data_IF_422756215240
#
_entry.id   IF_422756215240
#
_cell.length_a   1.000
_cell.length_b   1.000
_cell.length_c   1.000
_cell.angle_alpha   90.00
_cell.angle_beta   90.00
_cell.angle_gamma   90.00
#
_symmetry.space_group_name_H-M   'P 1'
#
loop_
_entity.id
_entity.type
_entity.pdbx_description
1 polymer ?
#
# COMPACT_ATOMS: atom_id res chain seq x y z
N UNK A 1 52.72 11.35 -5.77
CA UNK A 1 53.42 10.66 -6.89
C UNK A 1 52.24 10.87 -7.76
N UNK A 2 51.96 12.34 -8.34
CA UNK A 2 50.92 12.97 -9.31
C UNK A 2 51.82 12.79 -10.64
N UNK A 3 50.26 12.39 -11.00
CA UNK A 3 50.73 11.71 -12.85
C UNK A 3 50.15 13.69 -13.68
N UNK A 4 51.57 13.37 -14.65
CA UNK A 4 51.17 14.38 -15.56
C UNK A 4 50.56 14.46 -16.80
N UNK A 5 50.18 15.40 -17.26
CA UNK A 5 49.78 15.33 -18.74
C UNK A 5 50.77 15.14 -19.84
N UNK A 6 50.28 14.44 -21.18
CA UNK A 6 50.29 15.23 -22.21
C UNK A 6 49.75 14.70 -23.65
N UNK A 7 49.03 15.58 -24.38
CA UNK A 7 48.52 15.87 -25.77
C UNK A 7 49.55 14.87 -27.26
N UNK A 8 48.41 15.28 -27.98
CA UNK A 8 48.52 15.20 -29.20
C UNK A 8 48.33 13.89 -30.07
N UNK A 9 47.37 14.29 -31.16
CA UNK A 9 47.02 14.73 -32.87
C UNK A 9 47.46 13.96 -33.62
N UNK A 10 46.36 13.61 -34.43
CA UNK A 10 46.63 13.61 -35.63
C UNK A 10 47.35 13.20 -36.82
N UNK A 11 46.80 11.69 -37.73
CA UNK A 11 46.78 12.08 -39.27
C UNK A 11 45.88 10.67 -39.90
N UNK A 12 44.60 11.28 -41.15
CA UNK A 12 44.33 10.14 -42.13
C UNK A 12 45.39 11.07 -43.34
N UNK A 13 45.47 10.41 -44.63
CA UNK A 13 44.28 9.27 -45.09
C UNK A 13 45.25 8.84 -45.89
N UNK A 14 44.64 7.23 -46.92
CA UNK A 14 44.59 7.33 -48.09
C UNK A 14 43.08 6.15 -48.91
N UNK A 15 43.24 6.68 -50.14
CA UNK A 15 42.57 6.03 -50.78
C UNK A 15 42.81 5.21 -52.23
N UNK A 16 42.57 4.23 -52.59
CA UNK A 16 42.60 3.61 -53.99
C UNK A 16 41.45 2.32 -54.26
N UNK A 17 40.57 2.57 -55.04
CA UNK A 17 40.34 2.87 -56.80
C UNK A 17 40.65 1.43 -57.79
N UNK A 18 39.38 0.87 -58.01
CA UNK A 18 39.43 -0.12 -59.39
C UNK A 18 38.15 -0.90 -58.95
N UNK A 19 36.92 -0.98 -59.52
CA UNK A 19 36.55 -0.79 -61.05
C UNK A 19 37.44 -1.71 -62.19
N UNK A 20 36.80 -3.26 -62.39
CA UNK A 20 34.82 -3.39 -63.56
C UNK A 20 35.27 -4.41 -63.11
N UNK A 21 34.05 -5.55 -63.58
CA UNK A 21 33.25 -4.96 -64.58
C UNK A 21 31.87 -5.90 -64.81
N UNK A 22 30.62 -5.17 -65.07
CA UNK A 22 29.56 -5.54 -65.61
C UNK A 22 28.89 -5.20 -66.87
N UNK A 23 28.75 -5.98 -67.71
CA UNK A 23 27.50 -5.62 -68.91
C UNK A 23 27.50 -7.59 -69.64
N UNK A 24 25.86 -7.62 -69.55
CA UNK A 24 25.38 -8.10 -70.71
C UNK A 24 23.87 -8.34 -70.40
N UNK A 25 23.65 -7.86 -71.73
CA UNK A 25 21.67 -7.21 -71.44
C UNK A 25 21.11 -7.97 -72.78
N UNK A 26 19.41 -7.67 -72.66
CA UNK A 26 18.70 -7.58 -73.76
C UNK A 26 18.58 -8.90 -74.05
N UNK A 27 17.07 -8.87 -74.31
CA UNK A 27 15.71 -8.86 -74.17
C UNK A 27 14.74 -9.55 -74.58
N UNK A 28 13.39 -9.66 -74.85
CA UNK A 28 12.05 -9.85 -74.14
C UNK A 28 11.62 -10.71 -75.08
N UNK A 29 9.93 -11.60 -74.55
CA UNK A 29 9.04 -11.80 -75.28
C UNK A 29 7.82 -11.43 -74.77
N UNK A 30 6.61 -11.32 -75.47
CA UNK A 30 5.68 -10.76 -75.45
C UNK A 30 4.31 -10.98 -75.02
N UNK A 31 3.22 -10.49 -75.35
CA UNK A 31 1.78 -10.53 -75.30
C UNK A 31 1.16 -12.10 -74.55
N UNK A 32 -0.08 -11.85 -73.32
CA UNK A 32 -1.00 -12.32 -73.81
C UNK A 32 -1.67 -11.33 -73.37
N UNK A 33 -3.45 -10.84 -73.69
CA UNK A 33 -4.62 -9.91 -73.31
C UNK A 33 -5.73 -10.29 -72.96
N UNK A 34 -6.35 -9.92 -71.78
CA UNK A 34 -7.55 -9.46 -71.41
C UNK A 34 -8.51 -11.36 -70.88
N UNK A 35 -8.92 -10.69 -69.56
CA UNK A 35 -10.10 -10.67 -69.49
C UNK A 35 -10.70 -9.55 -68.02
N UNK A 36 -10.99 -8.95 -68.31
CA UNK A 36 -12.02 -7.99 -67.68
C UNK A 36 -13.08 -8.68 -66.23
N UNK A 37 -12.96 -7.88 -65.30
CA UNK A 37 -14.15 -8.60 -64.95
C UNK A 37 -14.70 -7.33 -63.60
N UNK A 38 -15.37 -6.19 -63.74
CA UNK A 38 -15.96 -5.17 -62.84
C UNK A 38 -16.80 -5.55 -62.01
N UNK A 39 -17.21 -5.16 -61.02
CA UNK A 39 -17.54 -5.30 -60.19
C UNK A 39 -18.72 -5.36 -59.18
N UNK A 40 -18.76 -6.55 -57.99
CA UNK A 40 -19.95 -7.25 -58.25
C UNK A 40 -20.54 -5.97 -57.06
N UNK A 41 -21.60 -5.22 -57.49
CA UNK A 41 -22.52 -3.99 -56.50
C UNK A 41 -23.55 -5.18 -56.18
N UNK A 42 -23.35 -4.87 -54.85
CA UNK A 42 -23.90 -6.05 -53.55
C UNK A 42 -24.07 -5.14 -52.60
N UNK A 43 -25.79 -4.29 -53.20
CA UNK A 43 -26.52 -3.72 -52.26
C UNK A 43 -26.57 -4.29 -50.48
N UNK A 44 -26.39 -3.72 -49.88
CA UNK A 44 -26.70 -3.98 -48.50
C UNK A 44 -26.16 -2.85 -47.63
N UNK A 45 -27.35 -1.57 -47.74
CA UNK A 45 -27.97 -1.15 -46.77
C UNK A 45 -28.27 -1.50 -45.53
N UNK A 46 -26.86 -1.70 -44.54
CA UNK A 46 -27.46 -1.80 -43.18
C UNK A 46 -26.68 -1.10 -42.11
N UNK A 47 -27.16 0.03 -41.40
CA UNK A 47 -25.82 0.63 -40.65
C UNK A 47 -25.86 -1.06 -39.29
N UNK A 48 -24.76 -1.23 -39.31
CA UNK A 48 -23.97 -2.26 -38.30
C UNK A 48 -23.82 -1.00 -37.16
N UNK A 49 -25.14 -0.78 -36.38
CA UNK A 49 -25.30 -0.38 -34.89
C UNK A 49 -24.46 -1.66 -34.09
N UNK A 50 -22.94 -1.84 -34.06
CA UNK A 50 -22.25 -2.37 -33.19
C UNK A 50 -23.06 -2.01 -32.03
N UNK A 51 -23.70 -2.55 -31.38
CA UNK A 51 -24.73 -2.15 -29.76
C UNK A 51 -23.47 -1.37 -28.67
N UNK A 52 -23.74 -0.11 -28.37
CA UNK A 52 -22.94 0.45 -28.18
C UNK A 52 -23.85 0.06 -26.32
N UNK A 53 -24.47 -0.76 -26.44
CA UNK A 53 -24.79 -1.68 -25.44
C UNK A 53 -23.59 -2.32 -24.39
N UNK A 54 -23.05 -2.75 -24.84
CA UNK A 54 -22.45 -3.93 -24.02
C UNK A 54 -20.95 -2.74 -23.53
N UNK A 55 -20.54 -1.74 -23.79
CA UNK A 55 -19.57 -0.99 -23.04
C UNK A 55 -20.69 0.11 -21.80
N UNK A 56 -21.72 0.41 -22.12
CA UNK A 56 -22.88 0.90 -21.02
C UNK A 56 -23.48 -0.30 -20.01
N UNK A 57 -23.99 -1.34 -20.60
CA UNK A 57 -24.60 -2.16 -19.22
C UNK A 57 -22.94 -2.55 -18.40
N UNK A 58 -21.98 -2.99 -18.94
CA UNK A 58 -20.45 -3.72 -18.27
C UNK A 58 -20.57 -2.25 -17.22
N UNK A 59 -20.44 -0.94 -17.82
CA UNK A 59 -20.43 0.24 -17.09
C UNK A 59 -21.20 0.55 -15.64
N UNK A 60 -22.59 0.48 -16.45
CA UNK A 60 -23.74 0.50 -15.39
C UNK A 60 -23.91 -0.57 -14.20
N UNK A 61 -23.33 -2.20 -14.95
CA UNK A 61 -23.25 -3.21 -13.91
C UNK A 61 -22.00 -2.85 -13.15
N UNK A 62 -21.12 -2.46 -13.15
CA UNK A 62 -19.74 -2.01 -12.63
C UNK A 62 -20.15 -0.79 -11.67
N UNK A 63 -20.69 0.16 -12.02
CA UNK A 63 -20.97 1.26 -10.91
C UNK A 63 -22.39 0.88 -10.18
N UNK A 64 -23.27 -0.06 -10.49
CA UNK A 64 -23.56 -0.50 -9.61
C UNK A 64 -23.35 -1.39 -8.56
N UNK A 65 -22.49 -2.81 -9.18
CA UNK A 65 -21.52 -3.41 -8.37
C UNK A 65 -20.27 -2.54 -7.07
N UNK A 66 -20.23 -1.46 -8.04
CA UNK A 66 -19.27 -0.59 -6.57
C UNK A 66 -20.40 -0.15 -5.81
N UNK A 67 -21.38 0.64 -6.39
CA UNK A 67 -22.56 1.14 -5.14
C UNK A 67 -23.14 -0.12 -4.29
N UNK A 68 -23.26 -1.32 -4.67
CA UNK A 68 -23.39 -2.57 -3.45
C UNK A 68 -22.67 -2.75 -2.84
N UNK A 69 -20.94 -2.88 -3.10
CA UNK A 69 -20.15 -3.22 -2.53
C UNK A 69 -19.77 -1.91 -1.54
N UNK A 70 -19.89 -0.49 -1.87
CA UNK A 70 -20.54 0.73 -1.13
C UNK A 70 -21.23 0.49 -0.14
N UNK A 71 -22.57 0.04 -0.36
CA UNK A 71 -23.37 0.06 0.40
C UNK A 71 -23.18 -0.96 1.77
N UNK A 72 -22.75 -2.25 1.22
CA UNK A 72 -22.57 -3.28 2.39
C UNK A 72 -21.11 -2.89 3.08
N UNK A 73 -20.16 -2.20 2.42
CA UNK A 73 -19.09 -1.72 3.49
C UNK A 73 -19.68 -0.73 4.16
N UNK A 74 -20.32 -0.01 4.12
CA UNK A 74 -20.88 1.53 4.84
C UNK A 74 -21.45 0.48 6.14
N UNK A 75 -22.44 -0.57 6.15
CA UNK A 75 -23.67 -1.71 6.59
C UNK A 75 -22.85 -2.07 7.52
N UNK A 76 -21.84 -2.73 7.32
CA UNK A 76 -20.89 -3.43 8.16
C UNK A 76 -19.88 -2.54 9.09
N UNK A 77 -19.78 -1.56 8.75
CA UNK A 77 -18.81 -0.84 9.50
C UNK A 77 -19.59 0.30 10.33
N UNK A 78 -20.66 0.53 10.05
CA UNK A 78 -21.59 1.38 11.41
C UNK A 78 -21.76 2.93 10.96
N UNK A 79 -21.93 2.64 9.73
CA UNK A 79 -22.21 3.90 9.16
C UNK A 79 -23.19 4.61 9.84
N UNK A 80 -24.17 4.38 10.53
CA UNK A 80 -25.70 4.88 10.71
C UNK A 80 -24.76 5.65 12.11
N UNK A 81 -23.95 5.02 12.70
CA UNK A 81 -23.64 5.13 14.23
C UNK A 81 -22.53 6.55 13.84
N UNK A 82 -21.96 6.48 12.86
CA UNK A 82 -20.90 7.51 12.44
C UNK A 82 -21.81 8.93 12.25
N UNK A 83 -22.78 9.00 11.50
CA UNK A 83 -23.73 9.96 11.25
C UNK A 83 -24.04 10.52 12.64
N UNK A 84 -24.89 9.67 13.69
CA UNK A 84 -25.69 10.25 14.83
C UNK A 84 -24.61 11.36 15.60
N UNK A 85 -23.09 10.10 15.35
CA UNK A 85 -22.08 10.98 16.03
C UNK A 85 -21.47 12.29 15.50
N UNK A 86 -21.41 12.65 13.90
CA UNK A 86 -21.36 13.90 13.70
C UNK A 86 -22.12 14.70 14.12
N UNK A 87 -23.55 14.69 14.55
CA UNK A 87 -24.40 15.62 14.36
C UNK A 87 -24.61 16.06 15.52
N UNK A 88 -23.52 15.71 16.62
CA UNK A 88 -23.56 16.20 17.67
C UNK A 88 -21.86 16.51 18.16
N UNK A 89 -21.09 16.91 17.52
CA UNK A 89 -19.63 17.16 17.38
C UNK A 89 -19.25 18.36 17.07
N UNK A 90 -18.26 19.32 17.24
CA UNK A 90 -17.83 20.51 16.82
C UNK A 90 -17.50 20.08 15.73
N UNK A 91 -17.68 20.63 14.54
CA UNK A 91 -17.51 20.90 13.35
C UNK A 91 -16.24 21.25 13.13
N UNK A 92 -15.61 22.28 13.81
CA UNK A 92 -13.59 22.80 13.84
C UNK A 92 -12.96 21.62 14.26
N UNK A 93 -13.39 21.14 15.29
CA UNK A 93 -11.98 20.53 16.02
C UNK A 93 -12.58 19.12 15.21
N UNK A 94 -13.93 18.72 15.22
CA UNK A 94 -13.91 17.52 14.45
C UNK A 94 -12.80 17.53 12.78
N UNK A 95 -12.77 17.99 12.13
CA UNK A 95 -11.86 18.68 10.69
C UNK A 95 -10.33 18.85 11.25
N UNK A 96 -10.19 18.96 12.59
CA UNK A 96 -9.01 19.32 12.90
C UNK A 96 -8.34 17.15 13.52
N UNK A 97 -8.97 17.17 14.10
CA UNK A 97 -9.05 15.51 14.20
C UNK A 97 -9.07 14.63 12.80
N UNK A 98 -9.67 14.96 11.89
CA UNK A 98 -9.80 14.18 10.82
C UNK A 98 -8.49 14.71 9.94
N UNK A 99 -7.81 15.95 9.83
CA UNK A 99 -6.32 16.64 9.14
C UNK A 99 -4.99 15.45 9.77
N UNK A 100 -5.44 15.43 11.30
CA UNK A 100 -4.66 14.69 12.04
C UNK A 100 -4.67 12.99 11.55
N UNK A 101 -5.43 12.62 11.73
CA UNK A 101 -5.69 11.27 10.79
C UNK A 101 -5.57 11.49 9.47
N UNK A 102 -5.54 11.85 8.64
CA UNK A 102 -4.96 12.11 7.16
C UNK A 102 -3.26 11.92 7.37
N UNK A 103 -2.88 13.41 8.07
CA UNK A 103 -1.43 13.91 8.44
C UNK A 103 -0.94 11.98 8.80
N UNK A 104 -1.47 10.86 9.20
CA UNK A 104 -0.92 10.34 9.95
C UNK A 104 -0.55 9.19 8.80
N UNK A 105 -1.13 8.61 7.73
CA UNK A 105 -0.70 8.13 6.61
C UNK A 105 0.07 8.73 5.58
N UNK A 106 -0.19 10.08 5.81
CA UNK A 106 1.11 11.29 4.87
C UNK A 106 2.55 10.40 5.37
N UNK A 107 2.23 10.53 6.73
CA UNK A 107 3.75 10.48 7.92
C UNK A 107 4.37 9.28 7.52
N UNK A 108 3.42 7.56 7.29
CA UNK A 108 3.49 6.52 7.08
C UNK A 108 3.87 6.28 6.11
N UNK A 109 3.20 7.44 4.92
CA UNK A 109 4.26 7.01 3.48
C UNK A 109 5.23 7.75 3.27
N UNK A 110 5.63 8.73 4.32
CA UNK A 110 6.99 9.23 4.21
C UNK A 110 7.90 8.39 4.51
N UNK A 111 7.47 7.45 5.60
CA UNK A 111 8.47 6.65 6.52
C UNK A 111 8.95 5.46 5.06
N UNK A 112 7.67 5.38 4.46
CA UNK A 112 8.38 4.15 3.24
C UNK A 112 8.91 4.47 2.76
N UNK A 113 8.19 6.29 2.16
CA UNK A 113 9.28 6.86 0.88
C UNK A 113 11.12 6.87 1.40
N UNK A 114 11.42 6.74 2.13
CA UNK A 114 12.28 6.65 3.34
C UNK A 114 13.02 5.52 3.20
N UNK A 115 12.63 4.11 3.31
CA UNK A 115 12.56 3.05 3.49
C UNK A 115 12.82 2.57 1.76
N UNK A 116 12.35 3.64 0.63
CA UNK A 116 12.71 3.43 -0.68
C UNK A 116 14.44 3.65 -1.21
N UNK A 117 14.30 5.17 -0.64
CA UNK A 117 15.15 5.75 -1.44
C UNK A 117 16.47 5.79 -2.04
N UNK A 118 17.26 4.77 -1.68
CA UNK A 118 18.55 3.90 -2.38
C UNK A 118 18.13 3.21 -3.20
N UNK A 119 17.04 2.37 -3.39
CA UNK A 119 17.07 1.68 -4.74
C UNK A 119 16.56 2.76 -6.23
N UNK A 120 15.98 3.01 -5.55
CA UNK A 120 15.26 4.17 -6.74
C UNK A 120 14.77 5.54 -6.43
N UNK A 121 15.12 6.79 -7.15
CA UNK A 121 14.55 7.87 -6.85
C UNK A 121 12.96 8.20 -6.98
N UNK A 122 12.46 7.64 -5.59
CA UNK A 122 11.26 7.64 -5.32
C UNK A 122 10.77 8.58 -5.06
N UNK A 123 9.32 9.60 -5.44
CA UNK A 123 8.94 10.89 -4.57
C UNK A 123 8.15 11.44 -5.19
N UNK A 124 7.72 13.02 -5.08
CA UNK A 124 6.74 13.75 -5.99
C UNK A 124 5.38 13.39 -5.66
N UNK A 125 4.57 14.01 -6.39
CA UNK A 125 3.48 13.52 -6.43
C UNK A 125 2.79 12.42 -6.78
N UNK A 126 3.47 11.94 -8.04
CA UNK A 126 3.24 10.27 -8.14
C UNK A 126 3.24 9.59 -7.23
N UNK A 127 4.04 9.72 -6.42
CA UNK A 127 4.46 8.45 -4.99
C UNK A 127 3.33 8.62 -4.21
N UNK A 128 3.28 9.89 -3.56
CA UNK A 128 1.72 9.84 -2.67
C UNK A 128 0.90 9.24 -3.02
N UNK A 129 0.81 9.32 -4.55
CA UNK A 129 -0.93 9.69 -4.98
C UNK A 129 -1.05 7.67 -5.07
N UNK A 130 0.31 7.00 -5.59
CA UNK A 130 0.68 5.43 -5.70
C UNK A 130 0.50 5.02 -4.56
N UNK A 131 0.75 5.67 -3.29
CA UNK A 131 0.76 5.44 -2.17
C UNK A 131 -0.77 5.02 -1.34
N UNK A 132 -0.91 5.92 -1.48
CA UNK A 132 -2.46 6.59 -0.77
C UNK A 132 -2.68 5.63 -1.94
N UNK A 133 -2.96 5.21 -3.26
CA UNK A 133 -4.18 4.28 -3.99
C UNK A 133 -3.39 2.68 -3.40
N UNK A 134 -2.30 1.90 -2.97
CA UNK A 134 -1.92 1.35 -2.35
C UNK A 134 -3.12 1.25 -0.80
N UNK A 135 -2.82 2.22 0.23
CA UNK A 135 -3.54 2.20 1.27
C UNK A 135 -5.20 2.30 0.84
N UNK A 136 -5.62 2.74 0.40
CA UNK A 136 -7.11 2.85 -0.08
C UNK A 136 -7.27 0.93 -0.15
N UNK A 137 -6.84 0.19 -1.19
CA UNK A 137 -7.07 -0.65 -1.88
C UNK A 137 -6.62 -1.92 -0.50
N UNK A 138 -5.81 -1.26 0.60
CA UNK A 138 -5.24 -2.08 1.56
C UNK A 138 -6.69 -1.96 2.87
N UNK A 139 -7.22 -0.65 2.68
CA UNK A 139 -8.33 -0.44 3.87
C UNK A 139 -9.80 -0.86 3.25
N UNK A 140 -10.05 -1.02 1.90
CA UNK A 140 -11.33 -1.84 1.69
C UNK A 140 -11.34 -3.07 1.92
N UNK A 141 -10.16 -3.95 1.53
CA UNK A 141 -10.14 -5.39 1.08
C UNK A 141 -10.51 -5.80 1.93
N UNK A 142 -11.33 -6.96 2.48
CA UNK A 142 -11.28 -8.10 3.67
C UNK A 142 -10.13 -8.74 3.79
N UNK A 143 -9.32 -9.14 4.78
CA UNK A 143 -8.16 -9.53 5.11
C UNK A 143 -7.27 -8.55 4.98
N UNK A 144 -7.31 -7.07 4.29
CA UNK A 144 -6.34 -6.23 3.20
C UNK A 144 -5.59 -6.02 4.03
N UNK A 145 -5.49 -5.69 5.69
CA UNK A 145 -4.16 -5.72 6.35
C UNK A 145 -3.15 -6.74 6.31
N UNK A 146 -3.94 -8.44 6.23
CA UNK A 146 -2.87 -9.01 6.38
C UNK A 146 -2.02 -9.69 4.52
N UNK A 147 -2.76 -9.01 3.83
CA UNK A 147 -2.06 -8.28 2.48
C UNK A 147 -1.74 -7.47 1.98
N UNK A 148 -1.32 -6.43 2.93
CA UNK A 148 -1.49 -4.96 2.66
C UNK A 148 -0.03 -4.21 2.02
N UNK A 149 1.22 -5.09 3.38
CA UNK A 149 2.54 -5.11 2.38
C UNK A 149 2.88 -5.39 0.90
N UNK A 150 1.95 -7.09 0.05
CA UNK A 150 2.45 -6.72 -0.91
C UNK A 150 1.17 -5.56 -1.86
N UNK A 151 0.04 -5.63 -1.32
CA UNK A 151 -0.75 -4.40 -2.03
C UNK A 151 0.01 -2.82 -2.55
N UNK A 152 0.67 -2.69 -0.90
CA UNK A 152 1.17 -0.76 -1.23
C UNK A 152 2.52 -1.12 -1.69
N UNK A 153 3.05 -2.58 -1.81
CA UNK A 153 4.05 -2.69 -2.59
C UNK A 153 4.39 -3.06 -4.41
N UNK A 154 3.13 -3.77 -4.46
CA UNK A 154 2.69 -3.68 -6.02
C UNK A 154 2.48 -1.77 -6.37
N UNK A 155 1.42 -1.46 -5.48
CA UNK A 155 0.99 -0.18 -5.97
C UNK A 155 2.59 1.12 -6.31
N UNK A 156 3.08 1.09 -5.61
CA UNK A 156 4.31 1.77 -5.30
C UNK A 156 5.54 1.42 -6.25
N UNK A 157 5.53 0.47 -6.37
CA UNK A 157 6.46 -0.15 -7.72
C UNK A 157 6.41 -0.05 -8.86
N UNK A 158 4.69 0.05 -9.04
CA UNK A 158 4.63 -0.28 -10.62
C UNK A 158 4.86 1.47 -11.27
N UNK A 159 4.93 2.77 -10.73
CA UNK A 159 4.37 3.59 -11.40
C UNK A 159 6.32 4.45 -11.61
N UNK A 160 7.33 3.41 -10.94
CA UNK A 160 8.89 3.74 -11.26
C UNK A 160 10.09 2.64 -11.29
N UNK A 161 9.41 1.48 -11.97
CA UNK A 161 10.18 0.28 -12.71
C UNK A 161 10.99 -0.07 -11.50
N UNK A 162 10.45 0.03 -9.97
CA UNK A 162 10.78 -0.93 -8.88
C UNK A 162 10.82 -2.37 -8.95
N UNK A 163 11.66 -3.12 -8.57
CA UNK A 163 11.35 -4.19 -8.39
C UNK A 163 10.36 -4.73 -7.36
N UNK A 164 9.16 -5.70 -7.31
CA UNK A 164 8.18 -5.42 -6.37
C UNK A 164 8.60 -6.09 -5.14
N UNK A 165 9.83 -6.82 -5.60
CA UNK A 165 10.23 -7.50 -4.43
C UNK A 165 11.17 -7.16 -3.37
N UNK A 166 11.76 -6.11 -4.12
CA UNK A 166 12.67 -4.68 -3.56
C UNK A 166 11.42 -3.55 -2.75
N UNK A 167 10.50 -3.42 -3.33
CA UNK A 167 9.39 -2.68 -2.56
C UNK A 167 8.59 -3.26 -1.58
N UNK A 168 8.43 -4.75 -1.76
CA UNK A 168 7.93 -5.48 -0.38
C UNK A 168 8.83 -5.63 0.28
N UNK A 169 10.30 -5.29 0.52
CA UNK A 169 11.52 -6.16 1.36
C UNK A 169 11.19 -4.09 2.34
N UNK A 170 11.18 -3.17 1.55
CA UNK A 170 11.04 -1.85 2.48
C UNK A 170 9.87 -1.21 2.84
N UNK A 171 8.31 -2.40 2.29
CA UNK A 171 7.45 -2.67 2.95
C UNK A 171 7.22 -3.15 4.59
N UNK A 172 8.01 -4.18 4.21
CA UNK A 172 8.24 -5.42 5.54
C UNK A 172 9.19 -4.18 6.83
N UNK A 173 10.14 -3.78 6.28
CA UNK A 173 11.34 -2.95 7.41
C UNK A 173 10.29 -2.19 7.69
N UNK A 174 9.38 -1.48 7.00
CA UNK A 174 8.31 -0.11 7.47
C UNK A 174 7.40 -0.70 8.43
N UNK A 175 6.29 -1.66 8.13
CA UNK A 175 5.44 -2.68 8.58
C UNK A 175 6.00 -2.63 10.41
N UNK A 176 7.15 -3.86 10.27
CA UNK A 176 8.36 -3.91 11.35
C UNK A 176 8.41 -2.51 12.36
N UNK A 177 8.97 -1.85 11.67
CA UNK A 177 8.79 -0.35 12.53
C UNK A 177 8.10 0.24 13.02
N UNK A 178 6.85 -0.01 12.39
CA UNK A 178 5.54 0.62 12.45
C UNK A 178 5.12 0.03 13.64
N UNK A 179 5.04 -1.59 13.74
CA UNK A 179 4.84 -1.98 14.93
C UNK A 179 5.31 -1.89 16.20
N UNK A 180 6.49 -1.77 16.08
CA UNK A 180 7.89 -1.21 16.90
C UNK A 180 7.19 -0.03 17.41
N UNK A 181 7.18 1.07 16.75
CA UNK A 181 6.90 2.56 17.24
C UNK A 181 5.45 2.44 18.10
N UNK A 182 4.26 1.48 17.10
CA UNK A 182 3.20 1.29 18.09
C UNK A 182 3.42 1.51 19.57
N UNK A 183 4.07 0.01 19.20
CA UNK A 183 4.19 -0.45 21.16
C UNK A 183 5.04 0.53 21.64
N UNK A 184 6.39 1.41 20.87
CA UNK A 184 6.80 2.21 22.00
C UNK A 184 6.11 3.39 22.25
N UNK A 185 5.51 3.96 21.46
CA UNK A 185 4.45 4.73 21.99
C UNK A 185 3.48 4.69 22.61
N UNK A 186 2.83 3.21 22.54
CA UNK A 186 1.16 2.67 23.26
C UNK A 186 2.57 2.57 24.62
N UNK A 187 3.58 2.23 25.31
CA UNK A 187 4.30 1.78 26.51
C UNK A 187 4.56 3.08 27.18
N UNK A 188 4.61 4.44 26.17
CA UNK A 188 5.29 5.77 26.73
C UNK A 188 3.57 6.98 27.19
N UNK A 189 3.16 6.26 26.66
CA UNK A 189 1.87 6.85 26.52
C UNK A 189 1.25 6.23 28.69
N UNK A 190 1.58 4.72 28.10
CA UNK A 190 0.95 3.77 29.60
C UNK A 190 1.56 4.25 30.85
N UNK A 191 2.68 4.67 30.62
CA UNK A 191 3.64 5.11 31.66
C UNK A 191 3.49 6.30 32.58
N UNK A 192 3.36 7.52 31.56
CA UNK A 192 2.71 8.42 31.64
C UNK A 192 1.15 8.38 33.12
N UNK A 193 0.73 7.31 32.50
CA UNK A 193 -0.90 7.11 33.68
C UNK A 193 0.01 5.90 34.44
N UNK A 194 0.98 5.26 34.87
CA UNK A 194 1.09 4.07 35.82
C UNK A 194 0.32 4.80 37.13
N UNK A 195 0.39 5.82 37.83
CA UNK A 195 -0.47 6.08 39.01
C UNK A 195 -2.01 6.37 38.82
N UNK A 196 -2.25 7.24 37.83
CA UNK A 196 -3.48 7.38 37.24
C UNK A 196 -4.45 6.56 36.62
N UNK A 197 -4.18 5.16 36.18
CA UNK A 197 -5.09 4.43 35.67
C UNK A 197 -6.22 4.04 36.79
N UNK A 198 -7.14 4.06 36.30
CA UNK A 198 -8.59 3.56 37.32
C UNK A 198 -9.47 2.39 36.83
N UNK A 199 -8.91 1.29 35.80
CA UNK A 199 -9.43 0.06 35.48
C UNK A 199 -8.67 -0.79 34.96
N UNK A 200 -8.57 -1.97 34.67
CA UNK A 200 -8.05 -3.37 34.21
C UNK A 200 -7.21 -3.05 33.11
N UNK A 201 -5.90 -2.55 33.37
CA UNK A 201 -5.05 -1.80 32.45
C UNK A 201 -4.37 -3.46 31.90
N UNK A 202 -4.59 -4.54 32.96
CA UNK A 202 -3.68 -5.96 32.61
C UNK A 202 -3.85 -6.47 31.10
N UNK A 203 -4.85 -6.72 30.59
CA UNK A 203 -5.31 -7.07 29.46
C UNK A 203 -4.56 -6.47 28.62
N UNK A 204 -4.10 -5.08 28.47
CA UNK A 204 -3.85 -4.06 27.83
C UNK A 204 -2.11 -4.37 27.70
N UNK A 205 -1.63 -4.13 28.95
CA UNK A 205 0.17 -4.83 29.34
C UNK A 205 -0.10 -6.07 28.84
N UNK A 206 -0.37 -6.97 28.89
CA UNK A 206 -0.44 -8.63 28.18
C UNK A 206 0.07 -8.29 27.11
N UNK A 207 -1.44 -7.63 25.98
CA UNK A 207 -1.51 -7.38 24.90
C UNK A 207 0.01 -6.95 24.03
N UNK A 208 0.13 -5.63 24.94
CA UNK A 208 1.35 -5.31 24.29
C UNK A 208 2.79 -6.09 24.66
N UNK A 209 3.22 -6.47 25.48
CA UNK A 209 3.90 -8.38 26.10
C UNK A 209 3.71 -8.45 24.43
N UNK A 210 2.55 -9.23 24.35
CA UNK A 210 2.63 -9.98 23.46
C UNK A 210 2.98 -9.44 22.12
N UNK A 211 2.70 -8.11 21.37
CA UNK A 211 3.31 -7.49 20.43
C UNK A 211 4.79 -7.20 20.61
N UNK A 212 5.08 -7.32 21.53
CA UNK A 212 6.73 -7.34 21.80
C UNK A 212 7.26 -8.98 21.52
N UNK A 213 6.66 -9.99 22.15
CA UNK A 213 7.36 -10.92 21.75
C UNK A 213 7.32 -11.53 20.18
N UNK A 214 6.18 -10.59 19.46
CA UNK A 214 5.81 -10.90 17.53
C UNK A 214 6.36 -10.49 17.47
N UNK A 215 6.91 -9.20 17.21
CA UNK A 215 8.00 -8.47 16.57
C UNK A 215 9.54 -9.13 16.78
N UNK A 216 9.63 -9.29 17.99
CA UNK A 216 11.00 -10.11 18.31
C UNK A 216 11.05 -11.15 17.37
N UNK A 217 10.27 -12.16 17.81
CA UNK A 217 10.04 -13.29 16.62
C UNK A 217 10.55 -13.30 15.26
N UNK A 218 9.40 -12.04 14.93
CA UNK A 218 9.66 -11.67 13.13
C UNK A 218 10.85 -11.51 13.21
N UNK A 219 11.72 -10.64 13.77
CA UNK A 219 12.76 -10.16 13.60
C UNK A 219 14.18 -11.34 13.51
N UNK A 220 14.08 -12.17 15.04
CA UNK A 220 14.61 -12.99 15.37
C UNK A 220 14.50 -14.19 13.96
N UNK A 221 13.10 -14.37 13.78
CA UNK A 221 13.08 -15.19 11.87
C UNK A 221 13.97 -14.41 10.65
N UNK A 222 13.77 -13.16 10.69
CA UNK A 222 14.11 -12.66 9.69
C UNK A 222 15.63 -12.73 9.71
N UNK A 223 16.33 -12.16 10.81
CA UNK A 223 17.81 -12.62 10.63
C UNK A 223 18.55 -13.86 11.32
N UNK A 224 18.22 -14.55 11.98
CA UNK A 224 18.58 -15.71 12.48
C UNK A 224 17.83 -17.44 11.53
N UNK A 225 16.87 -16.92 10.91
CA UNK A 225 16.64 -18.23 10.66
C UNK A 225 16.13 -18.05 9.32
N UNK A 226 16.71 -17.19 8.63
CA UNK A 226 16.83 -16.95 6.77
C UNK A 226 16.54 -18.11 5.82
N UNK A 227 17.10 -19.00 6.17
CA UNK A 227 17.09 -20.61 5.24
C UNK A 227 16.19 -20.89 5.86
N UNK A 228 15.52 -20.55 6.84
CA UNK A 228 13.81 -21.78 7.01
C UNK A 228 13.29 -20.75 6.13
N UNK A 229 12.88 -19.67 6.30
CA UNK A 229 12.38 -18.40 5.69
C UNK A 229 11.74 -18.64 4.11
N UNK A 230 13.37 -18.97 3.57
CA UNK A 230 13.46 -19.00 2.31
C UNK A 230 12.88 -20.26 1.88
N UNK A 231 13.29 -21.59 2.54
CA UNK A 231 12.81 -22.85 2.41
C UNK A 231 11.46 -22.65 2.17
N UNK A 232 10.76 -22.04 3.34
CA UNK A 232 8.77 -22.29 3.62
C UNK A 232 8.22 -21.50 2.15
N UNK A 233 8.67 -20.77 1.97
CA UNK A 233 8.84 -19.55 0.67
C UNK A 233 8.31 -20.31 -0.39
N UNK A 234 10.07 -21.22 -0.72
CA UNK A 234 10.36 -22.41 -1.96
C UNK A 234 9.15 -23.77 -1.85
N UNK A 235 8.93 -23.70 -0.76
CA UNK A 235 8.27 -25.18 -0.81
C UNK A 235 6.32 -24.57 -0.93
N UNK A 236 6.34 -23.46 -0.50
CA UNK A 236 4.67 -23.05 -0.55
C UNK A 236 4.54 -22.45 -1.88
N UNK A 237 5.36 -22.12 -2.52
CA UNK A 237 5.42 -21.80 -4.05
C UNK A 237 5.30 -23.19 -4.88
N UNK A 238 6.12 -23.98 -4.28
CA UNK A 238 6.31 -25.06 -5.24
C UNK A 238 5.69 -25.93 -4.99
N UNK A 239 4.43 -26.21 -4.09
CA UNK A 239 2.70 -26.41 -3.57
C UNK A 239 1.86 -25.59 -4.94
N UNK A 240 1.90 -24.50 -4.98
CA UNK A 240 1.38 -23.58 -5.65
C UNK A 240 1.55 -23.66 -7.28
N UNK A 241 2.76 -24.17 -7.28
CA UNK A 241 3.03 -24.36 -8.75
C UNK A 241 2.54 -25.81 -9.28
N UNK A 242 2.41 -26.75 -8.53
CA UNK A 242 1.83 -28.46 -8.76
C UNK A 242 0.27 -27.89 -9.02
N UNK A 243 -0.20 -27.48 -7.87
CA UNK A 243 -1.91 -27.00 -8.07
C UNK A 243 -2.38 -26.02 -9.19
N UNK A 244 -1.02 -25.36 -9.64
CA UNK A 244 -1.56 -25.09 -10.90
C UNK A 244 -1.53 -24.93 -12.61
N UNK A 245 -0.56 -26.22 -12.11
CA UNK A 245 0.52 -27.43 -13.43
C UNK A 245 -0.66 -28.47 -13.53
N UNK A 246 -1.50 -28.68 -12.16
CA UNK A 246 -2.84 -29.58 -12.27
C UNK A 246 -4.16 -29.19 -12.68
N UNK A 247 -4.24 -27.99 -12.68
CA UNK A 247 -5.31 -27.10 -13.07
C UNK A 247 -5.36 -26.66 -14.59
N UNK A 248 -4.49 -26.71 -15.18
CA UNK A 248 -4.11 -26.21 -16.40
C UNK A 248 -3.72 -24.01 -16.29
N UNK A 249 -3.21 -24.53 -15.36
CA UNK A 249 -3.29 -22.35 -15.27
C UNK A 249 -2.07 -21.81 -15.66
N UNK A 250 -1.99 -22.24 -16.94
CA UNK A 250 -0.71 -21.62 -17.76
C UNK A 250 -0.22 -20.33 -17.45
N UNK A 251 -0.74 -19.68 -16.81
CA UNK A 251 -0.60 -18.06 -16.85
C UNK A 251 0.15 -18.37 -15.66
N UNK A 252 -0.50 -18.83 -14.30
CA UNK A 252 0.14 -18.83 -13.14
C UNK A 252 1.61 -19.66 -12.89
N UNK A 253 1.51 -20.96 -13.66
CA UNK A 253 2.73 -21.89 -13.77
C UNK A 253 4.37 -20.67 -14.19
N UNK A 254 3.89 -19.85 -14.96
CA UNK A 254 5.16 -19.31 -15.73
C UNK A 254 5.36 -18.32 -14.51
N UNK A 255 5.02 -17.75 -13.94
CA UNK A 255 5.09 -16.40 -12.69
C UNK A 255 5.73 -17.83 -11.57
N UNK A 256 4.95 -18.99 -11.42
CA UNK A 256 5.43 -19.91 -10.19
C UNK A 256 7.25 -20.78 -10.27
N UNK A 257 7.78 -19.96 -11.38
CA UNK A 257 8.92 -21.14 -11.83
C UNK A 257 10.33 -20.82 -10.63
N UNK A 258 10.80 -21.95 -10.52
CA UNK A 258 11.27 -22.27 -9.48
C UNK A 258 12.44 -21.42 -9.33
N UNK A 259 13.62 -21.46 -10.36
CA UNK A 259 14.55 -20.19 -10.41
C UNK A 259 14.28 -18.93 -10.57
N UNK A 260 13.52 -18.22 -10.77
CA UNK A 260 12.79 -17.36 -10.86
C UNK A 260 12.24 -16.66 -9.47
N UNK A 261 11.59 -17.66 -8.36
CA UNK A 261 11.54 -17.07 -7.28
C UNK A 261 12.58 -17.29 -6.59
N UNK A 262 13.38 -18.07 -6.32
CA UNK A 262 15.04 -17.95 -5.69
C UNK A 262 15.44 -16.38 -5.64
N UNK A 263 15.99 -16.32 -6.94
CA UNK A 263 16.29 -14.61 -7.23
C UNK A 263 15.18 -13.80 -6.48
N UNK A 264 13.56 -13.74 -6.91
CA UNK A 264 13.16 -12.94 -6.25
C UNK A 264 13.21 -12.55 -4.49
N UNK A 265 13.39 -13.82 -4.12
CA UNK A 265 13.44 -14.06 -2.29
C UNK A 265 14.99 -13.34 -1.83
N UNK A 266 15.46 -13.69 -2.57
CA UNK A 266 17.74 -13.09 -2.66
C UNK A 266 17.23 -11.49 -2.80
N UNK A 267 16.54 -11.02 -4.09
CA UNK A 267 16.54 -9.37 -4.19
C UNK A 267 15.69 -8.76 -2.77
N UNK A 268 14.98 -9.29 -2.64
CA UNK A 268 14.02 -9.59 -0.99
C UNK A 268 15.18 -8.77 -0.05
N UNK A 269 15.81 -9.71 0.76
CA UNK A 269 16.42 -10.21 1.87
C UNK A 269 17.53 -9.15 1.48
N UNK A 270 18.12 -9.18 0.40
CA UNK A 270 19.15 -8.26 -0.23
C UNK A 270 18.83 -6.83 0.39
N UNK A 271 17.52 -6.38 0.34
CA UNK A 271 16.87 -5.23 0.46
C UNK A 271 16.80 -5.15 1.75
N UNK A 272 16.17 -5.80 1.90
CA UNK A 272 15.87 -5.86 3.69
C UNK A 272 17.11 -5.79 4.26
N UNK A 273 18.58 -6.35 3.80
CA UNK A 273 19.70 -6.16 4.65
C UNK A 273 20.10 -4.54 4.47
N UNK A 274 20.40 -4.54 3.19
CA UNK A 274 20.65 -2.66 2.97
C UNK A 274 19.75 -1.64 3.42
N UNK A 275 18.29 -1.88 4.14
CA UNK A 275 17.61 -0.99 5.12
C UNK A 275 17.88 -0.71 6.40
N UNK A 276 18.40 -2.33 6.96
CA UNK A 276 18.74 -2.69 8.35
C UNK A 276 19.71 -2.34 8.60
N UNK A 277 21.14 -2.30 7.66
CA UNK A 277 22.13 -2.07 7.97
C UNK A 277 22.25 -0.30 8.30
N UNK A 278 21.86 0.50 7.63
CA UNK A 278 21.90 1.39 7.60
C UNK A 278 20.71 2.00 9.06
N UNK A 279 21.61 2.53 9.78
CA UNK A 279 21.04 3.19 10.94
C UNK A 279 19.92 4.33 11.40
N UNK A 280 20.82 5.41 10.12
CA UNK A 280 19.94 6.54 10.03
C UNK A 280 19.17 6.03 9.59
N UNK A 281 18.95 5.44 8.28
CA UNK A 281 17.96 5.42 7.77
C UNK A 281 16.74 4.88 8.83
N UNK A 282 17.30 3.42 9.30
CA UNK A 282 15.97 3.06 10.21
C UNK A 282 15.65 3.87 11.25
N UNK A 283 16.02 4.61 11.69
CA UNK A 283 15.44 5.99 12.82
C UNK A 283 15.27 7.16 12.45
N UNK A 284 15.02 7.18 10.49
CA UNK A 284 14.15 7.89 9.85
C UNK A 284 13.09 7.36 9.84
N UNK A 285 13.02 6.00 9.50
CA UNK A 285 11.77 5.64 9.07
C UNK A 285 10.80 5.14 10.38
N UNK A 286 11.62 4.68 11.53
CA UNK A 286 11.11 4.95 12.73
C UNK A 286 10.31 6.24 13.53
N UNK A 287 10.99 7.19 13.26
CA UNK A 287 10.11 8.78 13.54
C UNK A 287 9.18 9.05 12.96
N UNK A 288 8.98 9.09 11.47
CA UNK A 288 7.90 9.08 11.15
C UNK A 288 6.95 7.90 11.33
N UNK A 289 6.82 6.66 11.35
CA UNK A 289 6.60 5.90 12.07
C UNK A 289 5.03 6.36 13.36
N UNK A 290 6.82 6.59 14.21
CA UNK A 290 6.27 7.14 15.34
C UNK A 290 5.29 8.65 15.48
N UNK A 291 5.72 9.56 14.49
CA UNK A 291 4.81 10.71 14.54
C UNK A 291 3.42 10.10 13.68
N UNK A 292 3.59 9.02 12.96
CA UNK A 292 1.88 8.70 12.68
C UNK A 292 1.31 8.42 13.50
N UNK A 293 1.63 7.46 14.65
CA UNK A 293 1.16 7.07 15.89
C UNK A 293 0.79 8.97 16.82
N UNK A 294 1.61 9.33 16.81
CA UNK A 294 1.63 10.72 18.06
C UNK A 294 0.02 11.71 16.86
N UNK A 295 0.25 11.69 15.63
CA UNK A 295 -0.68 12.47 14.99
C UNK A 295 -2.06 11.51 15.31
N UNK A 296 -2.46 10.29 14.83
CA UNK A 296 -3.50 9.21 15.77
C UNK A 296 -3.71 9.58 16.97
N UNK A 297 -3.20 10.12 18.25
CA UNK A 297 -3.39 10.02 19.85
C UNK A 297 -3.76 11.35 19.01
N UNK A 298 -3.60 12.43 18.23
CA UNK A 298 -3.70 13.97 18.85
C UNK A 298 -4.99 13.80 17.94
N UNK A 299 -5.56 13.08 16.77
CA UNK A 299 -7.10 12.62 16.53
C UNK A 299 -7.88 12.14 17.38
N UNK A 300 -7.71 11.44 18.13
CA UNK A 300 -8.24 11.08 19.27
C UNK A 300 -8.75 12.08 20.30
N UNK A 301 -7.84 12.48 21.06
CA UNK A 301 -7.81 13.45 21.47
C UNK A 301 -8.71 15.09 20.99
N UNK A 302 -8.38 14.73 20.10
CA UNK A 302 -9.21 15.61 19.10
C UNK A 302 -11.06 14.82 18.91
N UNK A 303 -10.84 13.91 18.89
CA UNK A 303 -12.56 13.68 18.58
C UNK A 303 -13.53 13.30 20.09
N UNK A 304 -12.32 13.29 21.64
CA UNK A 304 -12.71 13.41 22.54
C UNK A 304 -13.61 14.82 22.66
N UNK A 305 -12.65 15.96 22.57
CA UNK A 305 -12.56 17.42 22.32
C UNK A 305 -13.90 17.86 21.54
N UNK A 306 -14.01 17.26 20.56
CA UNK A 306 -15.10 17.99 19.66
C UNK A 306 -16.46 17.24 20.48
N UNK A 307 -16.66 16.17 21.08
CA UNK A 307 -17.77 15.85 22.07
C UNK A 307 -17.69 15.91 23.35
N UNK A 308 -17.04 16.98 23.87
CA UNK A 308 -16.61 17.53 25.18
C UNK A 308 -16.56 16.67 26.13
N UNK A 309 -15.58 15.59 25.82
CA UNK A 309 -15.22 14.71 26.49
C UNK A 309 -13.74 14.57 26.74
N UNK A 310 -13.43 15.23 27.72
CA UNK A 310 -11.57 15.18 28.14
C UNK A 310 -11.17 13.84 28.06
N UNK A 311 -10.05 13.87 27.12
CA UNK A 311 -9.66 12.54 26.95
C UNK A 311 -8.08 13.34 26.98
N UNK A 312 -7.31 12.82 28.44
CA UNK A 312 -6.05 12.78 28.74
C UNK A 312 -5.10 12.28 27.61
N UNK A 313 -3.68 13.46 26.98
CA UNK A 313 -3.31 13.06 26.29
C UNK A 313 -2.66 11.73 26.26
N UNK A 314 -2.11 11.25 27.60
CA UNK A 314 -1.48 10.29 27.80
C UNK A 314 -2.41 8.97 27.76
N UNK A 315 -3.03 9.19 27.65
CA UNK A 315 -4.00 8.04 27.31
C UNK A 315 -4.94 7.77 25.74
N UNK A 316 -4.44 9.10 25.37
CA UNK A 316 -4.30 9.37 23.92
C UNK A 316 -3.64 8.36 23.03
N UNK A 317 -2.22 8.61 23.66
CA UNK A 317 -0.90 8.12 23.20
C UNK A 317 -0.78 6.43 23.41
N UNK A 318 -1.44 6.02 24.51
CA UNK A 318 -1.78 4.37 24.28
C UNK A 318 -2.79 3.79 24.11
N UNK A 319 -4.31 4.70 23.99
CA UNK A 319 -5.37 3.40 23.34
C UNK A 319 -4.92 3.90 21.84
N UNK A 320 -4.39 5.27 21.15
CA UNK A 320 -4.93 5.13 20.07
C UNK A 320 -3.62 3.93 18.93
N UNK A 321 -2.49 3.41 19.73
CA UNK A 321 -1.72 2.78 19.06
C UNK A 321 -1.82 1.25 19.48
N UNK A 322 -2.23 1.54 20.78
CA UNK A 322 -2.74 -0.50 21.31
C UNK A 322 -4.35 -0.74 20.26
N UNK A 323 -5.26 0.14 20.12
CA UNK A 323 -5.99 -0.11 19.74
C UNK A 323 -6.15 -0.71 17.73
N UNK A 324 -4.32 0.20 17.34
CA UNK A 324 -4.18 -0.42 16.11
C UNK A 324 -3.82 -1.43 15.56
N UNK A 325 -3.25 -2.15 17.12
CA UNK A 325 -2.58 -3.67 17.11
C UNK A 325 -3.51 -4.47 16.92
N UNK A 326 -5.27 -3.87 17.33
CA UNK A 326 -6.50 -5.09 17.52
C UNK A 326 -6.63 -5.07 16.13
N UNK A 327 -6.67 -4.56 15.34
CA UNK A 327 -7.03 -3.99 13.64
C UNK A 327 -6.57 -5.10 12.68
N UNK A 328 -5.78 -6.21 13.18
CA UNK A 328 -5.40 -7.48 12.14
C UNK A 328 -7.16 -8.46 12.21
N UNK A 329 -7.97 -8.33 12.79
CA UNK A 329 -9.71 -8.74 12.49
C UNK A 329 -9.92 -8.56 10.81
N UNK A 330 -10.52 -9.85 10.52
CA UNK A 330 -10.72 -9.71 9.06
C UNK A 330 -11.52 -9.39 8.37
N UNK A 331 -12.35 -8.26 9.54
CA UNK A 331 -13.31 -6.99 8.97
C UNK A 331 -12.58 -6.31 8.40
N UNK A 332 -13.05 -5.23 7.62
CA UNK A 332 -12.70 -4.31 6.75
C UNK A 332 -12.18 -3.09 7.90
N UNK A 333 -11.13 -2.56 7.37
CA UNK A 333 -10.89 -1.41 8.04
C UNK A 333 -10.44 -1.82 9.95
N UNK A 334 -10.12 -3.00 10.52
CA UNK A 334 -10.33 -3.44 11.62
C UNK A 334 -11.41 -3.38 12.46
N UNK A 335 -12.69 -2.77 11.41
CA UNK A 335 -13.98 -2.71 12.36
C UNK A 335 -14.97 -3.52 13.02
N UNK A 336 -14.96 -3.24 14.92
CA UNK A 336 -15.44 -4.38 15.40
C UNK A 336 -14.33 -4.24 16.38
N UNK A 337 -13.26 -4.40 16.25
CA UNK A 337 -11.89 -4.57 17.19
C UNK A 337 -12.03 -3.35 17.76
N UNK A 338 -11.31 -2.48 17.00
CA UNK A 338 -10.70 -1.16 17.46
C UNK A 338 -11.96 -0.60 18.30
N UNK A 339 -13.15 -0.14 17.61
CA UNK A 339 -14.29 0.80 18.40
C UNK A 339 -13.99 0.05 19.90
N UNK A 340 -14.28 -1.61 19.67
CA UNK A 340 -14.15 -2.34 21.58
C UNK A 340 -12.89 -1.57 22.07
N UNK A 341 -11.27 -1.80 21.36
CA UNK A 341 -10.21 -1.37 21.90
C UNK A 341 -9.78 0.03 22.41
N UNK A 342 -10.78 0.81 21.79
CA UNK A 342 -10.57 2.45 22.03
C UNK A 342 -11.73 2.73 23.27
N UNK A 343 -12.60 2.14 23.22
CA UNK A 343 -13.78 2.00 24.29
C UNK A 343 -13.38 1.52 25.82
N UNK A 344 -13.07 0.18 25.49
CA UNK A 344 -12.42 -0.29 26.85
C UNK A 344 -11.23 0.39 27.17
N UNK A 345 -10.12 1.16 26.50
CA UNK A 345 -9.05 1.55 26.41
C UNK A 345 -9.54 3.11 27.17
N UNK A 346 -10.32 3.82 27.23
CA UNK A 346 -10.51 5.19 27.63
C UNK A 346 -11.12 4.52 29.03
N UNK A 347 -12.26 3.72 29.13
CA UNK A 347 -12.96 3.76 29.91
C UNK A 347 -11.49 3.00 31.37
N UNK A 348 -10.81 2.24 30.96
CA UNK A 348 -9.60 1.90 31.50
C UNK A 348 -8.79 3.04 32.04
N UNK A 349 -7.98 3.72 31.18
CA UNK A 349 -7.46 5.01 31.28
C UNK A 349 -7.63 6.64 31.70
N UNK A 350 -8.91 6.47 31.38
CA UNK A 350 -9.69 8.29 31.77
C UNK A 350 -10.61 7.79 32.27
N UNK A 351 -11.19 6.64 32.57
CA UNK A 351 -12.35 7.01 33.52
C UNK A 351 -13.82 7.42 32.83
N UNK A 352 -13.60 7.53 31.91
CA UNK A 352 -14.50 7.87 30.94
C UNK A 352 -16.02 7.08 31.02
N UNK A 353 -17.16 7.49 31.08
CA UNK A 353 -17.92 6.77 30.88
C UNK A 353 -18.50 5.48 29.75
N UNK A 354 -18.82 4.64 29.79
CA UNK A 354 -18.56 3.66 28.05
C UNK A 354 -19.64 4.63 27.21
N UNK A 355 -20.57 4.70 27.89
CA UNK A 355 -21.29 5.70 26.44
C UNK A 355 -20.41 6.88 25.62
N UNK A 356 -19.47 7.66 26.38
CA UNK A 356 -19.36 8.67 25.96
C UNK A 356 -18.25 8.32 25.20
N UNK A 357 -17.09 6.85 25.97
CA UNK A 357 -16.19 6.38 25.20
C UNK A 357 -16.25 5.67 24.02
N UNK A 358 -17.31 5.24 23.84
CA UNK A 358 -18.10 4.40 22.60
C UNK A 358 -18.54 5.53 21.33
N UNK A 359 -18.99 6.75 21.62
CA UNK A 359 -19.00 7.66 21.12
C UNK A 359 -17.99 8.56 20.23
N UNK A 360 -16.84 8.37 21.76
CA UNK A 360 -15.31 9.11 20.79
C UNK A 360 -14.97 8.10 20.15
N UNK A 361 -14.73 7.28 20.23
CA UNK A 361 -14.90 5.53 19.50
C UNK A 361 -14.98 5.94 18.32
N UNK A 362 -16.13 6.08 17.99
CA UNK A 362 -16.76 6.27 16.38
C UNK A 362 -16.54 7.52 15.97
N UNK A 363 -16.17 8.36 16.69
CA UNK A 363 -15.97 9.87 15.88
C UNK A 363 -14.48 9.46 15.37
N UNK A 364 -13.94 9.34 16.34
CA UNK A 364 -12.12 8.83 16.19
C UNK A 364 -12.31 7.56 14.45
N UNK A 365 -13.21 7.07 14.98
CA UNK A 365 -13.08 6.18 13.23
C UNK A 365 -13.54 6.87 12.37
N UNK A 366 -14.17 8.03 12.45
CA UNK A 366 -14.50 9.17 11.28
C UNK A 366 -13.18 9.71 10.89
N UNK A 367 -12.30 9.98 11.84
CA UNK A 367 -11.24 10.99 11.77
C UNK A 367 -10.03 10.22 11.47
N UNK A 368 -9.88 8.98 11.80
CA UNK A 368 -8.77 8.35 11.32
C UNK A 368 -8.77 7.40 10.09
N UNK A 369 -10.20 6.68 10.06
CA UNK A 369 -10.51 5.94 8.83
C UNK A 369 -11.14 6.46 7.95
N UNK A 370 -12.19 6.74 7.99
CA UNK A 370 -12.88 6.97 7.01
C UNK A 370 -12.83 8.54 6.67
N UNK A 371 -12.15 9.46 6.78
CA UNK A 371 -11.46 10.77 6.46
C UNK A 371 -10.32 10.15 5.24
N UNK A 372 -9.26 9.34 5.83
CA UNK A 372 -8.31 8.87 5.00
C UNK A 372 -9.01 7.95 3.77
N UNK A 373 -9.88 7.07 4.18
CA UNK A 373 -10.53 6.18 2.89
C UNK A 373 -11.19 7.12 2.04
N UNK A 374 -11.86 8.62 2.34
CA UNK A 374 -12.02 9.34 1.12
C UNK A 374 -11.44 10.19 0.65
N UNK A 375 -9.62 10.21 1.16
CA UNK A 375 -8.37 11.35 0.47
C UNK A 375 -8.04 9.92 -0.52
N UNK A 376 -7.95 8.59 0.13
CA UNK A 376 -7.50 7.57 -0.81
C UNK A 376 -8.11 7.28 -1.83
N UNK A 377 -9.74 7.12 -1.83
CA UNK A 377 -10.31 7.05 -2.76
C UNK A 377 -9.72 8.78 -4.05
N UNK A 378 -9.87 9.50 -3.46
CA UNK A 378 -9.46 11.18 -4.35
C UNK A 378 -8.19 10.16 -4.87
N UNK A 379 -7.75 10.51 -4.01
CA UNK A 379 -6.05 10.01 -4.73
C UNK A 379 -5.48 9.49 -5.59
N UNK A 380 -6.31 7.58 -5.44
CA UNK A 380 -6.49 6.83 -6.93
C UNK A 380 -7.36 7.09 -8.07
N UNK A 381 -8.54 7.96 -7.97
CA UNK A 381 -8.76 8.61 -9.14
C UNK A 381 -7.86 9.34 -9.34
N UNK A 382 -7.16 10.57 -8.90
CA UNK A 382 -6.27 11.27 -9.09
C UNK A 382 -5.20 10.69 -10.16
N UNK A 383 -4.38 8.95 -9.52
CA UNK A 383 -3.66 8.72 -10.50
C UNK A 383 -4.04 8.26 -11.32
N UNK A 384 -5.11 7.67 -11.43
CA UNK A 384 -5.53 6.93 -13.03
C UNK A 384 -5.90 8.16 -14.03
N UNK A 385 -6.44 8.97 -13.51
CA UNK A 385 -6.63 10.35 -14.31
C UNK A 385 -5.13 11.15 -15.06
N UNK A 386 -4.07 11.17 -13.76
CA UNK A 386 -2.95 12.17 -14.01
C UNK A 386 -1.52 11.29 -14.92
N UNK A 387 -1.86 9.63 -14.40
CA UNK A 387 -0.77 8.74 -15.04
C UNK A 387 -1.37 7.65 -15.94
N UNK A 388 -2.45 7.94 -16.57
CA UNK A 388 -3.32 6.63 -17.75
C UNK A 388 -1.79 6.52 -18.53
N UNK A 389 -1.41 5.43 -18.78
CA UNK A 389 -0.46 5.23 -19.63
C UNK A 389 -1.35 3.79 -20.51
#
# INVERSE_FOLDING_TARGET
>A
MKGDIRLAAKKRPERGAGADDAETSVEPDDGTELKSVGPLRGDVDSPRTRSRARPAVRAVAGLALAFLVLAVFVSLTGGWAVLRALTRADPGVTVAAALAGVLAISLWGESLRRALQRAHPVGGLRYRLAYLSGDFARQVLPMGRLSGSAIIGYAVSRPFDVQYEEALAAVTVTDLLNLLSAVTVSAFGLSLLFESATGDVLTFIVGLAGAVVVVGAAAYLATRRRDLLERVVVAVVAVGHRLAARFGATTLERHLHPHSVERRVESYFRTLDAVADDRRRVASVACFAALGWVSFAAALAGAGAALDVSVPVAAALFVAPASGLVGWSPLPGGSGGVEVAVTTGLVATAGVPVSAAAAVALLYRVCSYWSVVCVDAVATGLLATLYAE
#
